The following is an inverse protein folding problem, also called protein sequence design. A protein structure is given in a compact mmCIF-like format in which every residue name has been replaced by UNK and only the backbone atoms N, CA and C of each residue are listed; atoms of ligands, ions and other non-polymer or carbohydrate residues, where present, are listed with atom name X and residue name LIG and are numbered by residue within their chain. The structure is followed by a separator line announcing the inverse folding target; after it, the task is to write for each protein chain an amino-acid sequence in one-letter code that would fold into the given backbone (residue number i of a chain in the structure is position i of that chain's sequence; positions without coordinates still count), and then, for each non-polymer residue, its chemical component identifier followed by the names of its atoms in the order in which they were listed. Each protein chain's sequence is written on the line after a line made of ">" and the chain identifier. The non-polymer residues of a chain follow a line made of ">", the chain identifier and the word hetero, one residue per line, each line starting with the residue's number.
data_IF_191088301715
#
_entry.id   IF_191088301715
#
_cell.length_a   1.000
_cell.length_b   1.000
_cell.length_c   1.000
_cell.angle_alpha   90.00
_cell.angle_beta   90.00
_cell.angle_gamma   90.00
#
_symmetry.space_group_name_H-M   'P 1'
#
loop_
_entity.id
_entity.type
_entity.pdbx_description
1 polymer ?
#
# COMPACT_ATOMS: atom_id res chain seq x y z
N UNK A 1 -13.59 9.32 12.64
CA UNK A 1 -13.10 10.40 12.68
C UNK A 1 -11.98 10.10 13.97
N UNK A 2 -11.11 11.06 13.94
CA UNK A 2 -9.95 11.03 14.61
C UNK A 2 -10.84 11.66 15.94
N UNK A 3 -10.01 11.30 17.10
CA UNK A 3 -10.52 11.97 18.59
C UNK A 3 -9.63 13.62 18.29
N UNK A 4 -8.80 13.89 17.79
CA UNK A 4 -7.92 15.21 17.94
C UNK A 4 -7.88 15.99 16.16
N UNK A 5 -7.45 16.89 16.00
CA UNK A 5 -7.31 17.64 14.62
C UNK A 5 -5.42 17.85 15.07
N UNK A 6 -5.26 16.88 13.67
CA UNK A 6 -3.68 16.56 13.80
C UNK A 6 -3.31 17.91 13.46
N UNK A 7 -3.58 19.25 12.44
CA UNK A 7 -3.16 20.21 12.10
C UNK A 7 -3.68 21.52 13.41
N UNK A 8 -4.70 20.94 14.24
CA UNK A 8 -4.78 22.80 15.27
C UNK A 8 -4.00 22.07 16.54
N UNK A 9 -4.07 20.98 16.57
CA UNK A 9 -3.69 20.42 18.48
C UNK A 9 -2.32 20.36 18.75
N UNK A 10 -1.40 20.37 17.33
CA UNK A 10 0.31 19.79 17.29
C UNK A 10 1.02 21.37 16.51
N UNK A 11 2.00 21.49 17.27
CA UNK A 11 3.19 22.03 16.77
C UNK A 11 3.99 21.20 16.34
N UNK A 12 4.22 21.11 14.52
CA UNK A 12 5.15 20.39 14.21
C UNK A 12 6.87 20.49 14.49
N UNK A 13 7.94 19.94 15.07
CA UNK A 13 8.96 20.41 15.46
C UNK A 13 10.23 20.09 14.56
N UNK A 14 10.49 18.95 13.99
CA UNK A 14 10.99 18.80 12.37
C UNK A 14 10.89 17.32 12.01
N UNK A 15 11.29 17.19 10.91
CA UNK A 15 11.03 16.01 9.86
C UNK A 15 12.62 15.27 10.33
N UNK A 16 12.73 14.10 11.12
CA UNK A 16 13.70 13.02 11.43
C UNK A 16 14.18 12.02 10.21
N UNK A 17 13.22 11.87 8.98
CA UNK A 17 13.60 11.12 7.99
C UNK A 17 12.70 10.56 6.93
N UNK A 18 12.44 10.47 6.09
CA UNK A 18 11.96 10.05 4.73
C UNK A 18 12.15 8.35 4.59
N UNK A 19 10.96 7.54 4.18
CA UNK A 19 11.04 6.15 3.90
C UNK A 19 10.21 6.29 2.78
N UNK A 20 11.07 5.82 1.58
CA UNK A 20 10.40 4.96 0.67
C UNK A 20 9.43 3.68 0.93
N UNK A 21 7.93 3.81 0.00
CA UNK A 21 7.35 2.56 0.00
C UNK A 21 7.87 1.70 -0.86
N UNK A 22 7.83 0.58 -0.42
CA UNK A 22 8.54 -0.91 -1.79
C UNK A 22 7.20 -1.79 -2.11
N UNK A 23 7.32 -2.03 -3.23
CA UNK A 23 6.60 -3.47 -3.68
C UNK A 23 7.58 -4.72 -3.71
N UNK A 24 7.23 -5.45 -2.63
CA UNK A 24 8.01 -7.15 -2.47
C UNK A 24 6.50 -7.49 -2.87
N UNK A 25 7.42 -8.97 -3.79
CA UNK A 25 6.75 -9.95 -3.96
C UNK A 25 7.49 -11.46 -2.81
N UNK A 26 6.64 -12.20 -2.81
CA UNK A 26 7.18 -13.69 -1.89
C UNK A 26 8.76 -13.93 -3.34
N UNK A 27 10.04 -14.64 -2.84
CA UNK A 27 10.91 -14.70 -3.37
C UNK A 27 10.89 -15.68 -4.73
N UNK A 28 9.88 -16.51 -4.55
CA UNK A 28 9.59 -17.97 -5.53
C UNK A 28 8.40 -17.43 -6.23
N UNK A 29 7.63 -15.69 -6.34
CA UNK A 29 7.14 -15.35 -7.10
C UNK A 29 7.16 -15.65 -8.48
N UNK A 30 6.47 -15.75 -9.61
CA UNK A 30 6.25 -16.19 -10.76
C UNK A 30 6.72 -14.34 -11.82
N UNK A 31 6.20 -13.08 -10.76
CA UNK A 31 6.46 -11.73 -10.39
C UNK A 31 7.60 -11.07 -10.99
N UNK A 32 8.46 -10.86 -11.84
CA UNK A 32 9.72 -10.27 -12.24
C UNK A 32 9.80 -8.94 -12.29
N UNK A 33 8.92 -8.17 -12.92
CA UNK A 33 8.68 -7.08 -12.94
C UNK A 33 7.15 -6.28 -12.46
N UNK A 34 7.20 -5.31 -12.10
CA UNK A 34 6.16 -4.37 -11.97
C UNK A 34 5.20 -4.77 -12.86
N UNK A 35 5.42 -4.54 -14.23
CA UNK A 35 4.35 -5.18 -14.99
C UNK A 35 3.95 -6.19 -14.91
N UNK A 36 4.53 -7.20 -14.88
CA UNK A 36 4.14 -9.19 -14.60
C UNK A 36 3.29 -8.94 -13.32
N UNK A 37 3.00 -8.09 -12.23
CA UNK A 37 1.87 -7.65 -11.21
C UNK A 37 0.89 -7.39 -11.91
N UNK A 38 1.28 -5.95 -12.92
CA UNK A 38 0.00 -5.68 -13.05
C UNK A 38 -0.92 -6.01 -14.13
N UNK A 39 0.04 -6.89 -15.59
CA UNK A 39 -0.48 -8.55 -16.18
C UNK A 39 -1.46 -9.13 -15.13
N UNK A 40 -1.27 -9.50 -14.27
CA UNK A 40 -1.66 -10.67 -13.22
C UNK A 40 -3.11 -10.07 -12.68
N UNK A 41 -2.91 -8.89 -11.83
CA UNK A 41 -3.91 -8.20 -11.49
C UNK A 41 -5.33 -8.03 -12.69
N UNK A 42 -4.53 -7.46 -14.02
CA UNK A 42 -5.84 -7.50 -14.84
C UNK A 42 -6.51 -9.07 -15.03
N UNK A 43 -5.47 -9.80 -15.58
CA UNK A 43 -6.26 -11.48 -15.98
C UNK A 43 -7.02 -11.67 -15.19
N UNK A 44 -7.00 -11.29 -13.85
CA UNK A 44 -7.97 -11.93 -12.98
C UNK A 44 -8.13 -11.21 -11.97
N UNK A 45 -9.23 -9.83 -11.94
CA UNK A 45 -9.45 -9.33 -11.20
C UNK A 45 -9.92 -9.64 -9.52
N UNK A 46 -9.14 -8.68 -8.62
CA UNK A 46 -9.20 -9.36 -7.03
C UNK A 46 -8.66 -10.54 -6.75
N UNK A 47 -7.77 -11.26 -7.55
CA UNK A 47 -7.18 -12.57 -7.06
C UNK A 47 -5.98 -12.06 -6.71
N UNK A 48 -5.35 -11.04 -7.13
CA UNK A 48 -3.88 -11.08 -6.11
C UNK A 48 -4.25 -10.07 -4.96
N UNK A 49 -3.85 -10.59 -3.95
CA UNK A 49 -3.75 -10.11 -2.29
C UNK A 49 -2.21 -9.06 -2.30
N UNK A 50 -2.44 -8.00 -1.53
CA UNK A 50 -1.68 -7.10 -0.97
C UNK A 50 -1.39 -7.12 0.60
N UNK A 51 -0.13 -6.90 0.87
CA UNK A 51 -0.53 -6.75 2.58
C UNK A 51 0.10 -5.33 3.21
N UNK A 52 -0.10 -5.15 4.14
CA UNK A 52 0.20 -3.55 4.20
C UNK A 52 0.40 -3.92 6.24
N UNK A 53 0.77 -2.63 6.68
CA UNK A 53 1.23 -2.68 8.13
C UNK A 53 -0.20 -2.28 8.77
N UNK A 54 -1.34 -2.12 8.25
CA UNK A 54 -2.65 -2.30 8.67
C UNK A 54 -3.86 -1.19 7.98
N UNK A 55 -4.81 -0.70 8.31
CA UNK A 55 -5.91 -0.06 7.40
C UNK A 55 -5.45 1.43 7.62
N UNK A 56 -5.28 2.34 6.36
CA UNK A 56 -4.92 3.56 6.50
C UNK A 56 -3.15 3.90 6.96
N UNK A 57 -2.75 3.18 7.27
CA UNK A 57 -0.95 3.17 6.56
C UNK A 57 -0.56 3.53 5.29
N UNK A 58 0.22 4.18 5.14
CA UNK A 58 0.82 5.07 4.05
C UNK A 58 1.25 3.56 3.21
N UNK A 59 1.77 2.61 3.63
CA UNK A 59 1.43 1.54 2.69
C UNK A 59 0.46 1.19 1.77
N UNK A 60 -1.11 0.84 3.08
CA UNK A 60 -2.24 0.55 2.79
C UNK A 60 -2.64 1.66 1.13
N UNK A 61 -2.80 2.99 1.64
CA UNK A 61 -3.13 4.11 0.63
C UNK A 61 -2.02 4.39 -0.34
N UNK A 62 -0.53 3.57 -0.15
CA UNK A 62 0.37 3.37 -1.43
C UNK A 62 -0.09 2.43 -2.71
N UNK A 63 -0.90 1.15 -1.83
CA UNK A 63 -1.20 0.38 -2.80
C UNK A 63 -2.44 0.53 -3.33
N UNK A 64 -3.46 0.99 -2.66
CA UNK A 64 -4.78 1.57 -3.70
C UNK A 64 -4.45 2.39 -4.05
N UNK A 65 -3.70 3.60 -4.38
CA UNK A 65 -2.99 4.62 -5.15
C UNK A 65 -2.34 3.71 -6.56
N UNK A 66 -1.75 2.84 -6.04
CA UNK A 66 -1.18 1.91 -7.38
C UNK A 66 -2.24 1.12 -8.14
N UNK A 67 -3.37 0.48 -7.67
CA UNK A 67 -4.18 0.17 -7.76
C UNK A 67 -5.37 1.28 -8.63
N UNK A 68 -5.52 2.69 -8.01
CA UNK A 68 -6.43 3.16 -8.88
C UNK A 68 -5.49 3.57 -10.30
N UNK A 69 -4.42 3.86 -10.40
CA UNK A 69 -3.79 4.68 -11.34
C UNK A 69 -4.03 3.43 -12.53
N UNK A 70 -3.35 2.36 -11.78
CA UNK A 70 -3.02 0.90 -13.10
C UNK A 70 -4.52 0.37 -13.60
N UNK A 71 -5.89 0.92 -12.77
CA UNK A 71 -6.75 0.39 -13.37
C UNK A 71 -7.19 -1.05 -12.62
N UNK A 72 -6.74 -1.42 -11.47
CA UNK A 72 -6.54 -3.06 -11.20
C UNK A 72 -7.67 -2.77 -9.69
N UNK A 73 -7.98 -3.96 -9.69
CA UNK A 73 -8.58 -4.72 -8.11
C UNK A 73 -7.39 -5.66 -7.65
N UNK A 74 -7.06 -5.40 -6.73
CA UNK A 74 -6.52 -6.18 -5.85
C UNK A 74 -7.29 -6.59 -4.32
N UNK A 75 -7.04 -7.18 -3.96
CA UNK A 75 -7.38 -7.45 -2.48
C UNK A 75 -6.47 -7.34 -1.17
N UNK A 76 -7.04 -6.58 -0.31
CA UNK A 76 -6.30 -6.06 0.96
C UNK A 76 -6.35 -7.32 2.04
N UNK A 77 -4.81 -6.98 2.29
CA UNK A 77 -4.87 -8.04 3.61
C UNK A 77 -4.05 -7.62 4.80
N UNK A 78 -4.68 -7.13 5.60
CA UNK A 78 -4.17 -6.18 6.91
C UNK A 78 -3.39 -7.45 7.71
N UNK A 79 -1.50 -6.80 7.86
CA UNK A 79 -1.53 -7.40 9.10
C UNK A 79 -1.17 -6.46 10.08
N UNK A 80 -1.12 -6.64 11.63
CA UNK A 80 -0.88 -5.93 12.64
C UNK A 80 1.12 -5.71 12.31
N UNK A 81 1.29 -4.80 12.07
CA UNK A 81 2.52 -3.80 12.14
C UNK A 81 2.98 -2.56 12.15
N UNK A 82 2.24 -2.42 13.02
CA UNK A 82 2.10 -1.00 13.86
C UNK A 82 1.44 -0.90 14.97
#
# INVERSE_FOLDING_TARGET
>A
KMPYDPVKNFQPVALIGTLPNVLVVNANSPWKSVQDVIAAAKAKPGSVNFGSSGNGTSQHLAAELFANMAGLRMTHVPYKGS
#
